data_IF_846940966657
#
_entry.id   IF_846940966657
#
_cell.length_a   1.000
_cell.length_b   1.000
_cell.length_c   1.000
_cell.angle_alpha   90.00
_cell.angle_beta   90.00
_cell.angle_gamma   90.00
#
_symmetry.space_group_name_H-M   'P 1'
#
loop_
_entity.id
_entity.type
_entity.pdbx_description
1 polymer ?
#
# COMPACT_ATOMS: atom_id res chain seq x y z
N UNK A 1 1.78 12.25 -1.12
CA UNK A 1 0.56 12.77 -1.45
C UNK A 1 0.35 13.25 -0.54
N UNK A 2 -1.01 14.60 -0.85
CA UNK A 2 -1.82 15.04 -0.19
C UNK A 2 -3.03 15.28 -0.99
N UNK A 3 -4.49 14.70 -0.66
CA UNK A 3 -5.35 14.48 -0.76
C UNK A 3 -6.40 15.28 -0.24
N UNK A 4 -6.92 16.32 -0.20
CA UNK A 4 -8.04 17.46 0.31
C UNK A 4 -8.53 18.11 -0.69
N UNK A 5 -9.74 18.02 -0.23
CA UNK A 5 -10.71 19.19 -0.69
C UNK A 5 -11.14 20.04 0.72
N UNK A 6 -10.84 21.25 0.00
CA UNK A 6 -11.35 22.62 1.33
C UNK A 6 -12.44 22.36 2.55
N UNK A 7 -11.30 21.91 4.03
CA UNK A 7 -12.36 21.70 5.09
C UNK A 7 -12.30 20.50 5.56
N UNK A 8 -11.38 19.43 4.50
CA UNK A 8 -11.48 17.91 5.13
C UNK A 8 -10.66 17.99 5.75
N UNK A 9 -10.06 17.02 6.69
CA UNK A 9 -8.51 16.51 7.65
C UNK A 9 -8.00 15.76 6.17
N UNK A 10 -6.75 16.57 6.26
CA UNK A 10 -5.99 15.97 4.66
C UNK A 10 -5.69 14.80 4.92
N UNK A 11 -5.94 13.28 3.73
CA UNK A 11 -5.14 12.34 3.66
C UNK A 11 -3.70 12.45 3.53
N UNK A 12 -2.65 12.29 4.05
CA UNK A 12 -1.68 11.56 3.24
C UNK A 12 -1.16 10.27 3.16
N UNK A 13 -0.71 9.94 2.01
CA UNK A 13 -0.47 8.93 1.70
C UNK A 13 0.95 8.62 0.73
N UNK A 14 1.77 7.95 0.69
CA UNK A 14 2.71 8.01 -0.62
C UNK A 14 2.27 7.90 -1.67
N UNK A 15 1.44 6.80 -1.99
CA UNK A 15 1.03 6.87 -3.38
C UNK A 15 -0.31 6.76 -3.59
N UNK A 16 -0.75 7.06 -4.99
CA UNK A 16 -2.29 6.75 -5.07
C UNK A 16 -2.50 5.77 -6.56
N UNK A 17 -3.11 4.81 -6.42
CA UNK A 17 -3.27 4.14 -7.79
C UNK A 17 -5.26 3.94 -7.88
N UNK A 18 -5.31 4.25 -8.97
CA UNK A 18 -6.72 4.18 -9.36
C UNK A 18 -7.31 2.71 -9.90
N UNK A 19 -7.92 2.00 -9.71
CA UNK A 19 -8.21 1.13 -10.12
C UNK A 19 -7.63 -0.66 -9.22
N UNK A 20 -6.91 -0.03 -8.16
CA UNK A 20 -6.61 -1.07 -7.87
C UNK A 20 -7.05 -2.72 -7.18
N UNK A 21 -7.82 -1.73 -6.07
CA UNK A 21 -9.02 -2.89 -5.37
C UNK A 21 -10.20 -2.90 -6.19
N UNK A 22 -10.93 -1.48 -6.52
CA UNK A 22 -12.05 -1.43 -7.19
C UNK A 22 -12.41 -0.57 -8.59
N UNK A 23 -12.15 -0.74 -9.09
CA UNK A 23 -12.22 0.21 -10.60
C UNK A 23 -12.44 1.39 -11.05
N UNK A 24 -13.36 2.12 -10.48
CA UNK A 24 -13.26 2.99 -10.32
C UNK A 24 -12.92 3.91 -9.59
N UNK A 25 -11.93 3.43 -8.05
CA UNK A 25 -11.64 4.02 -6.73
C UNK A 25 -10.59 4.27 -6.77
N UNK A 26 -9.86 5.25 -6.30
CA UNK A 26 -8.38 5.37 -5.54
C UNK A 26 -8.08 4.82 -4.63
N UNK A 27 -7.19 3.91 -5.29
CA UNK A 27 -6.20 2.91 -3.56
C UNK A 27 -5.05 4.20 -3.23
N UNK A 28 -5.54 4.60 -1.72
CA UNK A 28 -3.87 5.65 -1.25
C UNK A 28 -3.22 4.36 0.13
N UNK A 29 -2.38 4.07 -0.61
CA UNK A 29 -0.88 3.32 -0.33
C UNK A 29 -0.18 4.03 0.61
N UNK A 30 0.02 3.52 2.02
CA UNK A 30 0.83 4.56 2.66
C UNK A 30 2.26 3.08 3.73
N UNK A 31 3.45 3.79 3.13
CA UNK A 31 4.03 2.52 3.72
C UNK A 31 5.17 3.25 5.39
N UNK A 32 5.22 2.21 5.93
CA UNK A 32 5.65 1.65 6.96
C UNK A 32 6.79 1.01 7.29
N UNK A 33 8.30 1.08 7.22
CA UNK A 33 9.39 0.26 7.43
C UNK A 33 9.11 -0.02 9.11
N UNK A 34 9.38 -1.42 9.19
CA UNK A 34 9.40 -2.02 10.49
C UNK A 34 11.16 -2.55 10.53
N UNK A 35 11.80 -1.40 11.68
CA UNK A 35 13.19 -2.20 11.63
C UNK A 35 12.94 -3.89 12.59
N UNK A 36 13.59 -4.59 11.60
CA UNK A 36 13.07 -6.26 12.39
C UNK A 36 14.22 -6.63 13.43
N UNK A 37 15.26 -6.02 13.01
CA UNK A 37 16.85 -5.98 14.10
C UNK A 37 16.93 -4.79 14.95
N UNK A 38 15.86 -3.85 15.29
CA UNK A 38 15.80 -2.93 16.63
C UNK A 38 15.89 -3.92 17.82
N UNK A 39 16.87 -3.30 18.67
CA UNK A 39 16.72 -4.30 19.72
C UNK A 39 15.38 -4.07 20.69
N UNK A 40 14.72 -3.47 20.95
CA UNK A 40 13.26 -2.32 21.05
C UNK A 40 12.16 -3.93 20.65
N UNK A 41 12.36 -4.46 19.67
CA UNK A 41 11.60 -5.43 19.12
C UNK A 41 12.27 -6.87 19.35
N UNK A 42 13.52 -7.05 20.13
CA UNK A 42 14.19 -8.50 20.13
C UNK A 42 13.13 -9.30 20.92
N UNK A 43 12.38 -8.98 21.26
CA UNK A 43 11.36 -10.29 22.31
C UNK A 43 10.19 -10.20 21.92
N UNK A 44 9.71 -9.25 20.53
CA UNK A 44 7.88 -9.01 20.41
C UNK A 44 7.86 -9.49 19.27
N UNK A 45 6.58 -10.17 18.73
CA UNK A 45 6.06 -10.79 17.35
C UNK A 45 5.92 -9.90 16.31
N UNK A 46 7.05 -9.44 15.52
CA UNK A 46 7.12 -8.85 14.52
C UNK A 46 5.49 -8.87 13.78
N UNK A 47 4.68 -9.98 13.71
CA UNK A 47 3.35 -10.39 12.89
C UNK A 47 2.26 -9.41 14.00
N UNK A 48 2.55 -9.31 15.20
CA UNK A 48 1.93 -8.65 16.28
C UNK A 48 2.01 -7.29 15.97
N UNK A 49 3.79 -6.68 15.89
CA UNK A 49 3.90 -5.42 15.44
C UNK A 49 3.59 -4.86 14.66
N UNK A 50 3.22 -5.64 13.31
CA UNK A 50 2.85 -5.31 11.81
C UNK A 50 1.10 -4.92 11.67
N UNK A 51 0.86 -6.15 12.47
CA UNK A 51 -0.57 -6.07 12.40
C UNK A 51 -1.34 -4.60 13.46
N UNK A 52 -0.69 -4.55 14.44
CA UNK A 52 -0.64 -3.18 15.29
C UNK A 52 -1.00 -1.94 14.65
N UNK A 53 0.76 -2.05 13.61
CA UNK A 53 0.63 -0.84 12.94
C UNK A 53 0.02 -0.56 11.79
N UNK A 54 -1.15 -1.84 10.86
CA UNK A 54 -1.71 -1.39 10.51
C UNK A 54 -3.01 -0.75 10.57
N UNK A 55 -3.48 -1.44 11.88
CA UNK A 55 -4.35 -1.29 12.43
C UNK A 55 -4.38 0.50 13.04
N UNK A 56 -3.20 0.84 13.86
CA UNK A 56 -2.56 2.08 14.17
C UNK A 56 -3.20 3.18 12.41
N UNK A 57 -2.69 2.80 11.43
CA UNK A 57 -2.88 3.38 10.23
C UNK A 57 -4.53 4.03 10.00
N UNK A 58 -4.69 2.49 9.62
CA UNK A 58 -6.22 2.50 9.28
C UNK A 58 -7.05 3.74 10.37
N UNK A 59 -7.30 3.54 11.68
CA UNK A 59 -7.69 4.37 12.73
C UNK A 59 -7.60 5.29 12.28
N UNK A 60 -6.52 5.91 11.44
CA UNK A 60 -6.61 7.31 11.05
C UNK A 60 -7.01 7.83 9.72
N UNK A 61 -7.15 6.92 9.19
CA UNK A 61 -6.52 7.23 7.34
C UNK A 61 -8.13 6.22 6.78
N UNK A 62 -8.76 5.58 6.90
CA UNK A 62 -9.87 4.81 6.55
C UNK A 62 -10.96 6.30 6.08
N UNK A 63 -11.27 6.75 7.22
CA UNK A 63 -12.77 7.86 7.31
C UNK A 63 -12.37 8.93 6.29
N UNK A 64 -10.71 9.70 5.74
CA UNK A 64 -10.39 10.63 5.04
C UNK A 64 -10.68 9.54 3.60
N UNK A 65 -9.94 8.99 3.36
CA UNK A 65 -9.99 7.82 2.33
C UNK A 65 -11.27 7.41 1.91
N UNK A 66 -12.45 7.32 2.65
CA UNK A 66 -13.71 7.07 2.32
C UNK A 66 -14.59 8.36 2.20
N UNK A 67 -13.87 9.40 2.79
CA UNK A 67 -14.83 10.57 2.37
C UNK A 67 -14.14 11.22 0.52
N UNK A 68 -13.23 10.80 0.30
CA UNK A 68 -12.46 11.22 -1.21
C UNK A 68 -12.99 10.12 -2.28
N UNK A 69 -13.78 9.32 -1.63
CA UNK A 69 -14.43 7.92 -2.25
C UNK A 69 -13.62 6.95 -2.74
N UNK A 70 -12.37 6.91 -1.97
CA UNK A 70 -10.74 6.15 -2.27
C UNK A 70 -11.24 5.05 -1.00
N UNK A 71 -9.99 4.14 -1.01
CA UNK A 71 -9.65 3.41 0.25
C UNK A 71 -8.31 3.28 0.40
N UNK A 72 -8.04 3.07 2.08
CA UNK A 72 -6.92 3.33 2.40
C UNK A 72 -6.13 1.88 2.21
N UNK A 73 -4.91 1.80 2.14
CA UNK A 73 -4.36 0.75 2.26
C UNK A 73 -2.58 0.66 2.95
N UNK A 74 -2.64 0.41 4.24
CA UNK A 74 -1.42 0.26 4.86
C UNK A 74 -0.24 -0.58 4.00
N UNK A 75 0.94 -0.49 3.88
CA UNK A 75 2.01 -1.03 3.35
C UNK A 75 2.87 -1.31 4.75
N UNK A 76 3.05 -2.12 5.44
CA UNK A 76 3.93 -3.14 6.51
C UNK A 76 4.74 -3.89 6.08
N UNK A 77 6.36 -3.27 6.07
CA UNK A 77 7.06 -4.29 5.95
C UNK A 77 8.33 -4.04 6.70
N UNK A 78 9.85 -5.08 6.65
CA UNK A 78 10.73 -4.23 7.07
C UNK A 78 11.99 -4.24 5.79
N UNK A 79 12.91 -4.22 6.80
CA UNK A 79 14.08 -4.46 5.79
C UNK A 79 14.22 -5.27 5.25
N UNK A 80 13.99 -6.76 6.09
CA UNK A 80 14.15 -7.75 5.43
C UNK A 80 12.91 -8.70 4.71
N UNK A 81 12.00 -7.84 4.59
CA UNK A 81 10.90 -8.26 3.64
C UNK A 81 9.10 -7.67 4.01
N UNK A 82 8.70 -8.43 3.54
CA UNK A 82 6.85 -8.10 3.60
C UNK A 82 6.42 -8.76 4.97
N UNK A 83 5.91 -7.66 5.68
CA UNK A 83 5.14 -8.58 7.33
C UNK A 83 3.97 -8.32 7.34
N UNK A 84 3.17 -7.76 6.15
CA UNK A 84 1.74 -7.58 5.98
C UNK A 84 0.99 -7.95 4.79
N UNK A 85 -0.33 -8.74 5.27
CA UNK A 85 -0.94 -9.60 3.96
C UNK A 85 -1.63 -8.81 2.62
N UNK A 86 -1.36 -7.43 3.73
CA UNK A 86 -2.51 -6.45 2.63
C UNK A 86 -1.18 -5.97 1.77
N UNK A 87 0.22 -5.88 1.80
CA UNK A 87 1.37 -5.68 0.89
C UNK A 87 1.49 -6.59 0.18
N UNK A 88 1.62 -7.80 0.53
CA UNK A 88 1.32 -8.98 -0.42
C UNK A 88 0.09 -8.91 -1.32
N UNK A 89 -1.17 -8.43 -1.20
CA UNK A 89 -2.16 -8.83 -1.87
C UNK A 89 -1.95 -7.24 -2.71
N UNK A 90 -1.63 -6.03 -2.28
CA UNK A 90 -1.30 -4.75 -3.30
C UNK A 90 -0.75 -5.60 -4.43
N UNK A 91 1.02 -5.90 -4.00
CA UNK A 91 1.59 -6.41 -5.18
C UNK A 91 1.50 -7.36 -5.76
N UNK A 92 0.28 -8.29 -5.81
CA UNK A 92 -0.50 -9.39 -6.28
C UNK A 92 -1.55 -8.88 -7.53
N UNK A 93 -2.07 -7.52 -6.90
CA UNK A 93 -2.93 -7.13 -7.93
C UNK A 93 -2.52 -5.92 -8.87
N UNK A 94 -1.09 -5.35 -8.10
CA UNK A 94 -0.13 -4.24 -9.03
C UNK A 94 0.18 -5.02 -10.51
N UNK A 95 1.01 -6.00 -10.20
CA UNK A 95 1.51 -7.25 -11.09
C UNK A 95 0.19 -7.51 -11.94
N UNK A 96 -1.54 -8.10 -11.52
CA UNK A 96 -1.99 -8.25 -12.40
C UNK A 96 -2.66 -7.31 -13.18
N UNK A 97 -2.51 -5.67 -12.98
CA UNK A 97 -2.97 -4.58 -13.57
C UNK A 97 -1.35 -4.43 -14.56
N UNK A 98 -0.59 -4.63 -14.22
CA UNK A 98 0.50 -4.32 -15.38
C UNK A 98 0.47 -5.34 -16.74
N UNK A 99 -0.15 -6.19 -16.28
CA UNK A 99 0.10 -7.82 -17.06
C UNK A 99 -1.29 -7.42 -18.22
N UNK A 100 -1.99 -6.60 -17.92
CA UNK A 100 -3.71 -6.10 -18.36
C UNK A 100 -3.19 -5.21 -19.39
N UNK A 101 -2.68 -3.99 -18.95
CA UNK A 101 -2.32 -3.03 -19.81
C UNK A 101 -0.95 -3.69 -20.89
N UNK A 102 -2.31 -3.59 -22.15
CA UNK A 102 -1.37 -3.85 -23.80
C UNK A 102 -0.26 -2.75 -24.09
N UNK A 103 0.02 -1.90 -23.40
CA UNK A 103 1.16 -1.24 -23.96
C UNK A 103 2.28 -1.22 -22.76
N UNK A 104 2.27 -1.99 -21.67
CA UNK A 104 3.45 -2.64 -20.95
C UNK A 104 3.72 -3.91 -21.42
N UNK A 105 2.91 -4.27 -21.78
CA UNK A 105 2.73 -5.82 -22.61
C UNK A 105 3.64 -5.73 -23.43
N UNK A 106 4.06 -4.62 -24.69
CA UNK A 106 4.68 -4.80 -25.50
C UNK A 106 6.27 -4.45 -25.10
N UNK A 107 6.01 -3.43 -23.89
CA UNK A 107 7.47 -3.67 -23.63
C UNK A 107 8.23 -4.51 -23.17
N UNK A 108 7.68 -5.32 -22.25
CA UNK A 108 8.32 -6.36 -21.22
C UNK A 108 8.74 -7.41 -22.78
N UNK A 109 7.74 -8.00 -23.15
CA UNK A 109 8.52 -8.51 -24.73
C UNK A 109 9.83 -8.13 -25.17
N UNK A 110 10.09 -6.55 -25.30
CA UNK A 110 11.25 -6.05 -26.00
C UNK A 110 11.96 -5.77 -25.35
N UNK A 111 11.92 -6.19 -23.93
CA UNK A 111 12.97 -6.46 -22.65
C UNK A 111 13.64 -7.79 -22.53
N UNK A 112 13.23 -8.68 -23.03
CA UNK A 112 13.54 -10.36 -22.49
C UNK A 112 14.67 -10.40 -24.27
N UNK A 113 15.59 -11.05 -23.43
CA UNK A 113 17.22 -10.99 -24.41
C UNK A 113 16.43 -12.09 -25.43
N UNK A 114 16.61 -12.73 -26.48
CA UNK A 114 16.48 -13.65 -27.47
C UNK A 114 17.41 -14.40 -27.17
#
# INVERSE_FOLDING_TARGET
MRAAENGTPALIADIAISGLWERERVAYLDNRIISADATLYASQDLTAISRNGARAKRRKNDQPAEVLRGSFTPLICSSDGVLHKEFVASEKRLKAQTVQDRSYQACMLSVLPH
#
